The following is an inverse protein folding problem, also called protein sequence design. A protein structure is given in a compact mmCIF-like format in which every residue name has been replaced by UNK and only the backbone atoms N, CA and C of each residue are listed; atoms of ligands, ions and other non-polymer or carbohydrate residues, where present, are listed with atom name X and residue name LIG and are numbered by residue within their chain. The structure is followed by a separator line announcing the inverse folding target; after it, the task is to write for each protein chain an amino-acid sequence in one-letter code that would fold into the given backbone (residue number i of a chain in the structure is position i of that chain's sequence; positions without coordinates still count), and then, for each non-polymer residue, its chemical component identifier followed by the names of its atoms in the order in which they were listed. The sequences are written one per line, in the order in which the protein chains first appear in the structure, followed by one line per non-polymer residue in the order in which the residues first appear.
data_IF_467383159813
#
_entry.id   IF_467383159813
#
_cell.length_a   1.000
_cell.length_b   1.000
_cell.length_c   1.000
_cell.angle_alpha   90.00
_cell.angle_beta   90.00
_cell.angle_gamma   90.00
#
_symmetry.space_group_name_H-M   'P 1'
#
loop_
_entity.id
_entity.type
_entity.pdbx_description
1 polymer ?
#
# COMPACT_ATOMS: atom_id res chain seq x y z
N UNK A 1 -23.50 -2.32 1.72
CA UNK A 1 -22.38 -1.68 1.28
C UNK A 1 -21.02 -1.71 1.99
N UNK A 2 -20.41 -2.88 1.29
CA UNK A 2 -18.75 -3.37 2.01
C UNK A 2 -18.08 -1.95 2.55
N UNK A 3 -17.97 -2.24 4.07
CA UNK A 3 -16.92 -0.81 4.73
C UNK A 3 -15.34 -0.72 3.87
N UNK A 4 -15.10 0.36 2.84
CA UNK A 4 -14.08 0.44 2.58
C UNK A 4 -13.05 0.68 3.85
N UNK A 5 -12.21 0.29 4.03
CA UNK A 5 -11.17 -0.46 5.13
C UNK A 5 -10.19 0.50 4.52
N UNK A 6 -9.54 1.35 5.67
CA UNK A 6 -8.55 1.99 5.66
C UNK A 6 -7.58 1.93 6.42
N UNK A 7 -5.91 2.36 6.01
CA UNK A 7 -5.09 1.95 6.94
C UNK A 7 -4.48 3.11 7.22
N UNK A 8 -3.72 3.93 8.47
CA UNK A 8 -2.35 4.65 8.05
C UNK A 8 -1.33 3.72 7.35
N UNK A 9 0.14 4.65 6.72
CA UNK A 9 1.05 3.69 6.20
C UNK A 9 1.55 3.60 7.98
N UNK A 10 2.69 2.48 8.06
CA UNK A 10 2.85 1.59 9.13
C UNK A 10 2.10 0.78 9.96
N UNK A 11 0.56 0.91 9.86
CA UNK A 11 -0.34 -0.27 10.21
C UNK A 11 -0.20 -1.09 9.49
N UNK A 12 -0.48 -2.18 10.39
CA UNK A 12 -0.41 -4.05 10.10
C UNK A 12 -1.69 -3.87 8.68
N UNK A 13 -1.52 -4.85 7.91
CA UNK A 13 -2.61 -5.31 6.66
C UNK A 13 -3.37 -5.89 7.33
N UNK A 14 -4.12 -5.38 7.10
CA UNK A 14 -5.87 -5.86 8.03
C UNK A 14 -6.69 -6.67 7.11
N UNK A 15 -6.77 -6.95 6.29
CA UNK A 15 -7.00 -7.83 5.21
C UNK A 15 -6.10 -9.01 4.52
N UNK A 16 -6.29 -9.77 4.19
CA UNK A 16 -5.65 -11.20 3.57
C UNK A 16 -5.39 -10.37 1.81
N UNK A 17 -4.52 -11.00 1.15
CA UNK A 17 -4.58 -10.96 -0.33
C UNK A 17 -5.65 -11.49 -0.70
N UNK A 18 -6.37 -10.69 -1.25
CA UNK A 18 -7.33 -11.71 -2.36
C UNK A 18 -7.01 -12.81 -3.53
N UNK A 19 -5.56 -12.78 -3.62
CA UNK A 19 -5.35 -13.87 -4.64
C UNK A 19 -5.00 -14.98 -4.05
N UNK A 20 -3.21 -14.24 -3.29
CA UNK A 20 -2.52 -15.42 -2.30
C UNK A 20 -3.28 -15.76 -0.90
N UNK A 21 -4.06 -15.10 -0.88
CA UNK A 21 -5.11 -15.46 0.78
C UNK A 21 -3.85 -14.89 1.50
N UNK A 22 -2.99 -14.67 1.49
CA UNK A 22 -1.80 -14.56 3.05
C UNK A 22 -2.10 -12.80 3.46
N UNK A 23 -1.09 -13.00 4.40
CA UNK A 23 -0.55 -11.43 4.78
C UNK A 23 0.65 -11.53 4.52
N UNK A 24 1.13 -11.09 3.86
CA UNK A 24 2.60 -10.81 3.28
C UNK A 24 3.07 -9.40 3.06
N UNK A 25 2.40 -8.32 3.45
CA UNK A 25 2.78 -7.52 3.64
C UNK A 25 2.30 -6.06 2.02
N UNK A 26 2.39 -4.97 2.18
CA UNK A 26 2.13 -4.01 1.51
C UNK A 26 3.03 -3.15 0.70
N UNK A 27 3.19 -3.07 -0.80
CA UNK A 27 3.56 -1.66 -1.61
C UNK A 27 2.74 -0.82 -1.85
N UNK A 28 3.25 0.13 -1.64
CA UNK A 28 2.95 1.21 -2.69
C UNK A 28 3.97 2.57 -3.05
N UNK A 29 4.03 3.38 -4.31
CA UNK A 29 3.99 3.89 -4.51
C UNK A 29 4.43 5.23 -3.82
N UNK A 30 5.17 6.43 -3.46
CA UNK A 30 5.26 7.66 -2.86
C UNK A 30 4.55 8.74 -3.85
N UNK A 31 3.25 9.25 -3.53
CA UNK A 31 2.76 10.44 -4.31
C UNK A 31 4.38 11.30 -4.60
N UNK A 32 5.04 11.69 -3.92
CA UNK A 32 6.31 12.70 -4.00
C UNK A 32 7.34 11.87 -4.72
N UNK A 33 7.39 10.76 -4.69
CA UNK A 33 8.72 10.32 -5.76
C UNK A 33 7.99 8.76 -6.18
N UNK A 34 7.54 9.33 -7.23
CA UNK A 34 6.50 8.73 -8.31
C UNK A 34 7.23 7.46 -9.48
N UNK A 35 8.27 7.30 -8.75
CA UNK A 35 9.07 6.33 -9.10
C UNK A 35 10.24 5.35 -8.26
N UNK A 36 9.35 6.07 -6.99
CA UNK A 36 9.60 4.77 -5.68
C UNK A 36 8.53 3.82 -4.88
N UNK A 37 9.02 2.79 -5.09
CA UNK A 37 7.95 1.73 -4.29
C UNK A 37 8.31 1.31 -2.85
N UNK A 38 8.10 1.91 -2.06
CA UNK A 38 7.43 1.55 -0.59
C UNK A 38 7.29 0.37 -0.37
N UNK A 39 7.83 -0.72 0.64
CA UNK A 39 7.56 -1.77 0.73
C UNK A 39 7.54 -1.90 2.57
N UNK A 40 6.43 -2.41 2.89
CA UNK A 40 5.94 -3.09 4.17
C UNK A 40 5.54 -4.37 4.55
N UNK A 41 6.24 -4.76 5.65
CA UNK A 41 6.06 -6.38 6.02
C UNK A 41 4.06 -5.95 6.65
N UNK A 42 3.71 -7.50 6.71
CA UNK A 42 2.62 -7.99 7.48
C UNK A 42 2.13 -6.51 8.73
N UNK A 43 3.28 -6.69 9.25
CA UNK A 43 2.05 -5.92 10.57
C UNK A 43 3.01 -4.74 10.63
N UNK A 44 3.28 -3.87 9.07
CA UNK A 44 3.61 -2.25 9.25
C UNK A 44 4.84 -2.15 9.15
N UNK A 45 5.78 -2.92 9.47
CA UNK A 45 7.44 -2.50 9.72
C UNK A 45 7.80 -2.38 8.40
N UNK A 46 8.36 -1.14 8.20
CA UNK A 46 9.07 -0.62 6.38
C UNK A 46 10.24 -1.84 6.28
N UNK A 47 9.97 -2.52 5.58
CA UNK A 47 11.32 -3.22 5.22
C UNK A 47 12.03 -2.96 3.96
N UNK A 48 11.82 -1.70 3.10
CA UNK A 48 12.83 -1.24 1.89
C UNK A 48 11.89 -0.75 1.01
N UNK A 49 12.78 -0.34 -0.25
CA UNK A 49 11.52 0.15 -1.48
C UNK A 49 12.79 -0.09 -2.75
N UNK A 50 11.86 0.08 -3.59
CA UNK A 50 12.74 0.26 -5.11
C UNK A 50 12.52 1.19 -6.12
N UNK A 51 13.61 1.98 -6.44
CA UNK A 51 13.35 3.15 -8.02
C UNK A 51 12.93 1.80 -9.30
N UNK A 52 12.02 1.99 -9.62
CA UNK A 52 11.71 1.93 -11.12
C UNK A 52 12.03 3.04 -11.74
N UNK A 53 12.39 2.92 -12.98
CA UNK A 53 12.68 3.46 -14.15
C UNK A 53 11.03 4.06 -14.94
N UNK A 54 9.85 3.46 -14.46
CA UNK A 54 8.62 3.82 -14.41
C UNK A 54 7.69 4.79 -14.01
N UNK A 55 6.80 5.15 -14.18
CA UNK A 55 6.08 6.19 -13.12
C UNK A 55 4.89 5.66 -13.07
N UNK A 56 4.89 5.57 -11.27
CA UNK A 56 3.78 4.47 -10.98
C UNK A 56 2.44 6.12 -10.69
N UNK A 57 1.93 6.50 -11.16
CA UNK A 57 0.87 7.72 -11.12
C UNK A 57 0.02 7.47 -10.14
N UNK A 58 -0.33 6.25 -9.86
CA UNK A 58 -1.91 5.85 -9.43
C UNK A 58 -1.49 5.10 -7.48
N UNK A 59 -0.34 5.18 -7.41
CA UNK A 59 -0.31 4.19 -6.44
C UNK A 59 -0.21 4.66 -4.85
N UNK A 60 -0.10 5.95 -4.62
CA UNK A 60 -0.13 6.54 -3.26
C UNK A 60 -0.98 5.94 -2.57
N UNK A 61 -2.28 6.28 -2.79
CA UNK A 61 -3.26 5.05 -1.89
C UNK A 61 -3.73 4.32 -2.22
N UNK A 62 -3.21 3.57 -3.01
CA UNK A 62 -3.38 1.98 -3.49
C UNK A 62 -2.39 0.96 -2.87
N UNK A 63 -2.81 -0.03 -2.28
CA UNK A 63 -1.81 -0.78 -1.75
C UNK A 63 -1.67 -2.29 -2.40
N UNK A 64 -0.42 -2.52 -2.84
CA UNK A 64 -0.66 -4.19 -3.11
C UNK A 64 0.01 -4.78 -2.78
N UNK A 65 -0.62 -6.25 -2.95
CA UNK A 65 0.35 -7.82 -2.26
C UNK A 65 1.74 -7.27 -2.73
N UNK A 66 2.84 -7.71 -2.15
CA UNK A 66 3.73 -7.66 -1.99
C UNK A 66 4.35 -8.84 -2.61
N UNK A 67 4.07 -9.97 -2.22
CA UNK A 67 4.06 -11.48 -2.96
C UNK A 67 3.65 -11.70 -4.52
N UNK A 68 2.44 -10.86 -4.96
CA UNK A 68 1.58 -11.45 -5.96
C UNK A 68 1.20 -9.93 -6.70
N UNK A 69 1.72 -8.84 -6.46
CA UNK A 69 1.77 -7.46 -7.23
C UNK A 69 -0.15 -7.29 -7.33
N UNK A 70 -1.06 -8.08 -6.30
CA UNK A 70 -2.64 -7.93 -6.71
C UNK A 70 -2.88 -6.66 -5.74
N UNK A 71 -3.55 -5.38 -6.43
CA UNK A 71 -4.59 -5.10 -5.45
C UNK A 71 -4.97 -5.50 -4.12
N UNK A 72 -4.71 -4.73 -2.86
CA UNK A 72 -5.04 -5.41 -1.95
C UNK A 72 -6.57 -4.60 -1.73
N UNK A 73 -7.59 -5.11 -0.90
CA UNK A 73 -8.86 -4.78 -0.68
C UNK A 73 -9.21 -3.28 0.27
N UNK A 74 -8.20 -2.67 0.89
CA UNK A 74 -8.36 -1.81 1.66
C UNK A 74 -6.92 -0.28 0.77
N UNK A 75 -7.49 1.24 1.35
CA UNK A 75 -6.76 1.64 0.96
C UNK A 75 -5.77 2.86 2.19
N UNK A 76 -4.81 3.44 1.34
CA UNK A 76 -3.94 3.97 2.28
C UNK A 76 -3.94 5.50 2.61
N UNK A 77 -3.85 5.50 3.99
CA UNK A 77 -4.28 7.19 4.77
C UNK A 77 -2.25 7.38 5.32
N UNK A 78 -1.94 8.59 4.30
CA UNK A 78 -0.99 9.66 4.61
C UNK A 78 -1.16 10.35 5.69
N UNK A 79 -0.34 10.37 6.28
CA UNK A 79 0.16 12.03 7.85
C UNK A 79 0.23 12.98 6.36
N UNK A 80 -0.29 13.83 6.69
CA UNK A 80 -0.37 15.12 5.77
C UNK A 80 -0.78 15.26 4.40
N UNK A 81 -1.87 14.71 4.09
CA UNK A 81 -2.47 14.48 2.45
C UNK A 81 -4.19 14.52 2.91
N UNK A 82 -4.37 15.98 3.10
CA UNK A 82 -6.16 16.60 3.13
C UNK A 82 -6.84 15.75 3.53
N UNK A 83 -7.58 15.23 4.52
CA UNK A 83 -8.83 15.14 4.38
C UNK A 83 -9.42 16.22 3.62
N UNK A 84 -9.78 15.85 2.28
CA UNK A 84 -10.83 16.57 1.90
C UNK A 84 -12.21 16.03 2.05
N UNK A 85 -13.34 16.61 2.93
CA UNK A 85 -14.72 15.93 2.76
C UNK A 85 -15.18 16.34 1.34
#
# INVERSE_FOLDING_TARGET
MSKKVSIKITEAQPLPCPYCGGFYGYQYSDLFRMSYTSVHTADGTYSGGEYSDGVSLNKGKLAYCVNCGTRLPFTLIREGGEQIE
#
